data_IF_758718763468
#
_entry.id   IF_758718763468
#
_cell.length_a   1.000
_cell.length_b   1.000
_cell.length_c   1.000
_cell.angle_alpha   90.00
_cell.angle_beta   90.00
_cell.angle_gamma   90.00
#
_symmetry.space_group_name_H-M   'P 1'
#
loop_
_entity.id
_entity.type
_entity.pdbx_description
1 polymer ?
#
# COMPACT_ATOMS: atom_id res chain seq x y z
N UNK A 1 30.14 -38.73 -51.18
CA UNK A 1 30.37 -38.68 -49.62
C UNK A 1 30.63 -37.26 -48.79
N UNK A 2 31.67 -36.25 -49.67
CA UNK A 2 31.88 -35.06 -49.10
C UNK A 2 30.31 -34.56 -49.05
N UNK A 3 30.06 -34.10 -50.15
CA UNK A 3 28.88 -33.29 -50.40
C UNK A 3 27.16 -33.73 -49.64
N UNK A 4 27.40 -35.30 -49.00
CA UNK A 4 26.26 -35.46 -48.28
C UNK A 4 26.32 -35.73 -46.60
N UNK A 5 27.90 -35.16 -46.23
CA UNK A 5 28.04 -34.88 -44.92
C UNK A 5 28.15 -33.42 -45.16
N UNK A 6 27.72 -32.57 -45.38
CA UNK A 6 28.10 -31.31 -45.82
C UNK A 6 26.29 -30.62 -45.57
N UNK A 7 25.69 -31.62 -46.38
CA UNK A 7 23.74 -31.67 -46.59
C UNK A 7 23.59 -32.09 -44.61
N UNK A 8 24.11 -33.07 -44.22
CA UNK A 8 23.51 -33.53 -42.98
C UNK A 8 24.39 -32.57 -41.85
N UNK A 9 25.04 -32.33 -42.18
CA UNK A 9 26.10 -30.88 -40.83
C UNK A 9 24.75 -29.54 -41.00
N UNK A 10 24.28 -29.54 -42.31
CA UNK A 10 23.49 -28.06 -42.48
C UNK A 10 21.84 -28.25 -41.98
N UNK A 11 21.65 -29.51 -42.02
CA UNK A 11 20.52 -29.55 -41.75
C UNK A 11 20.28 -30.19 -40.25
N UNK A 12 21.71 -30.43 -39.24
CA UNK A 12 22.01 -30.60 -38.08
C UNK A 12 21.88 -28.99 -37.59
N UNK A 13 22.56 -28.29 -38.02
CA UNK A 13 22.60 -27.06 -37.74
C UNK A 13 21.35 -26.13 -37.85
N UNK A 14 20.25 -26.57 -38.60
CA UNK A 14 19.09 -25.51 -38.93
C UNK A 14 17.91 -26.27 -37.58
N UNK A 15 18.16 -27.34 -37.57
CA UNK A 15 17.80 -28.09 -36.45
C UNK A 15 17.77 -27.75 -34.91
N UNK A 16 18.71 -26.96 -34.72
CA UNK A 16 19.09 -26.88 -32.99
C UNK A 16 18.71 -25.19 -33.44
N UNK A 17 18.03 -24.58 -33.92
CA UNK A 17 17.73 -22.65 -34.28
C UNK A 17 16.35 -22.46 -33.77
N UNK A 18 15.65 -23.55 -33.43
CA UNK A 18 14.18 -23.80 -33.02
C UNK A 18 13.50 -23.51 -31.92
N UNK A 19 14.75 -23.44 -30.51
CA UNK A 19 14.53 -23.13 -29.33
C UNK A 19 14.84 -21.74 -28.74
N UNK A 20 14.63 -20.78 -29.67
CA UNK A 20 14.46 -19.37 -29.10
C UNK A 20 12.77 -18.96 -28.13
N UNK A 21 12.72 -19.62 -26.96
CA UNK A 21 11.32 -19.46 -26.41
C UNK A 21 11.40 -17.67 -25.76
N UNK A 22 10.80 -16.91 -26.56
CA UNK A 22 10.38 -15.70 -26.56
C UNK A 22 9.89 -15.72 -24.77
N UNK A 23 10.29 -15.24 -23.90
CA UNK A 23 9.90 -14.68 -22.78
C UNK A 23 8.87 -13.74 -22.58
N UNK A 24 7.93 -14.17 -22.24
CA UNK A 24 6.25 -13.71 -22.21
C UNK A 24 6.21 -12.48 -21.32
N UNK A 25 5.72 -11.73 -21.77
CA UNK A 25 5.57 -10.10 -20.90
C UNK A 25 4.18 -10.26 -20.28
N UNK A 26 3.99 -10.03 -19.30
CA UNK A 26 2.65 -9.30 -18.81
C UNK A 26 2.70 -8.23 -17.80
N UNK A 27 1.24 -7.90 -17.61
CA UNK A 27 0.91 -7.14 -16.46
C UNK A 27 -0.52 -7.75 -15.63
N UNK A 28 -0.59 -6.73 -14.55
CA UNK A 28 -1.70 -6.61 -13.61
C UNK A 28 -1.84 -5.23 -12.92
N UNK A 29 -2.88 -4.92 -12.41
CA UNK A 29 -3.15 -4.51 -12.08
C UNK A 29 -3.48 -4.70 -10.14
N UNK A 30 -2.15 -4.22 -9.55
CA UNK A 30 -2.64 -4.60 -7.80
C UNK A 30 -3.51 -4.26 -7.40
N UNK A 31 -4.20 -2.49 -7.50
CA UNK A 31 -5.13 -1.70 -6.98
C UNK A 31 -6.24 -2.86 -7.78
N UNK A 32 -6.76 -2.88 -8.71
CA UNK A 32 -7.77 -3.76 -8.93
C UNK A 32 -8.02 -4.85 -7.88
N UNK A 33 -6.61 -5.46 -8.39
CA UNK A 33 -6.85 -6.69 -7.46
C UNK A 33 -7.18 -6.55 -5.91
N UNK A 34 -6.54 -5.59 -5.47
CA UNK A 34 -6.92 -5.34 -3.93
C UNK A 34 -8.53 -4.91 -3.54
N UNK A 35 -8.64 -4.30 -4.80
CA UNK A 35 -10.10 -3.74 -4.39
C UNK A 35 -11.13 -5.06 -4.95
N UNK A 36 -10.90 -5.95 -5.13
CA UNK A 36 -12.03 -7.16 -5.45
C UNK A 36 -11.76 -7.61 -4.41
N UNK A 37 -10.47 -8.02 -3.46
CA UNK A 37 -9.98 -8.77 -2.30
C UNK A 37 -11.39 -8.70 -1.16
N UNK A 38 -11.90 -9.38 -0.57
CA UNK A 38 -12.80 -9.43 0.41
C UNK A 38 -12.20 -8.98 1.82
N UNK A 39 -11.29 -9.38 2.23
CA UNK A 39 -10.08 -8.75 2.98
C UNK A 39 -9.79 -7.42 3.19
N UNK A 40 -9.66 -6.99 1.68
CA UNK A 40 -9.49 -5.53 1.71
C UNK A 40 -9.97 -4.79 2.70
N UNK A 41 -11.77 -4.48 1.97
CA UNK A 41 -12.29 -3.93 2.55
C UNK A 41 -12.45 -4.58 4.29
N UNK A 42 -12.53 -5.11 4.82
CA UNK A 42 -12.10 -5.28 6.16
C UNK A 42 -11.21 -4.26 6.83
N UNK A 43 -10.16 -4.48 5.90
CA UNK A 43 -8.69 -3.78 6.52
C UNK A 43 -8.83 -2.26 6.50
N UNK A 44 -9.75 -2.02 5.33
CA UNK A 44 -10.06 -0.37 4.78
C UNK A 44 -10.59 0.13 6.57
N UNK A 45 -12.00 -0.62 6.53
CA UNK A 45 -13.19 -0.42 7.73
C UNK A 45 -12.46 -0.45 9.05
N UNK A 46 -11.61 -1.32 9.35
CA UNK A 46 -10.54 -1.33 10.42
C UNK A 46 -9.80 0.01 10.72
N UNK A 47 -8.92 0.25 9.54
CA UNK A 47 -7.90 1.41 9.28
C UNK A 47 -8.80 3.20 9.74
N UNK A 48 -10.40 3.19 8.98
CA UNK A 48 -11.48 3.96 9.24
C UNK A 48 -11.32 4.33 10.59
N UNK A 49 -12.15 3.05 11.33
CA UNK A 49 -12.53 3.22 12.52
C UNK A 49 -11.40 3.22 13.73
N UNK A 50 -10.07 3.48 13.47
CA UNK A 50 -9.27 3.63 14.03
C UNK A 50 -8.13 5.31 13.52
N UNK A 51 -8.29 5.35 13.09
CA UNK A 51 -8.45 6.78 12.05
C UNK A 51 -9.61 7.89 12.95
N UNK A 52 -10.72 7.26 12.71
CA UNK A 52 -11.78 8.27 13.28
C UNK A 52 -11.69 8.44 15.06
N UNK A 53 -10.90 7.32 15.98
CA UNK A 53 -10.87 7.65 17.25
C UNK A 53 -9.67 7.93 17.22
N UNK A 54 -8.56 8.25 16.72
CA UNK A 54 -7.42 8.67 16.73
C UNK A 54 -7.61 10.45 16.48
N UNK A 55 -8.43 10.48 15.30
CA UNK A 55 -8.72 11.99 14.94
C UNK A 55 -9.38 12.60 16.37
N UNK A 56 -10.69 11.75 16.92
CA UNK A 56 -11.35 12.35 18.33
C UNK A 56 -10.20 12.48 19.32
N UNK A 57 -9.46 11.94 19.71
CA UNK A 57 -8.28 11.78 20.75
C UNK A 57 -7.57 13.24 20.48
N UNK A 58 -7.23 13.63 19.23
CA UNK A 58 -6.68 14.81 18.43
C UNK A 58 -7.74 16.43 19.01
N UNK A 59 -9.03 16.12 18.81
CA UNK A 59 -9.84 16.90 18.98
C UNK A 59 -9.98 17.32 20.46
N UNK A 60 -10.46 16.28 21.37
CA UNK A 60 -9.90 16.28 22.58
C UNK A 60 -9.36 17.16 23.10
N UNK A 61 -7.95 16.58 23.00
CA UNK A 61 -6.94 17.63 23.29
C UNK A 61 -6.91 18.21 22.77
N UNK A 62 -7.62 19.32 21.85
CA UNK A 62 -7.24 20.71 21.13
C UNK A 62 -8.58 21.24 21.85
N UNK A 63 -9.70 20.78 22.12
CA UNK A 63 -10.71 21.33 22.93
C UNK A 63 -10.47 21.41 24.55
N UNK A 64 -9.52 20.47 25.00
CA UNK A 64 -9.18 20.83 26.02
C UNK A 64 -8.29 22.05 26.28
N UNK A 65 -7.71 22.42 25.59
CA UNK A 65 -6.41 23.34 25.31
C UNK A 65 -7.34 24.75 25.30
N UNK A 66 -8.39 24.86 24.28
CA UNK A 66 -9.14 25.86 24.02
C UNK A 66 -9.73 26.38 25.80
N UNK A 67 -10.48 25.13 26.49
CA UNK A 67 -10.92 25.67 27.51
C UNK A 67 -10.32 26.24 28.41
N UNK A 68 -8.58 25.71 28.28
CA UNK A 68 -7.78 26.21 29.39
C UNK A 68 -7.58 27.73 28.92
N UNK A 69 -7.86 28.08 27.64
CA UNK A 69 -7.20 29.71 27.43
C UNK A 69 -8.78 29.94 27.87
N UNK A 70 -9.54 29.99 27.55
CA UNK A 70 -10.57 30.32 27.82
C UNK A 70 -11.06 30.81 29.56
N UNK A 71 -10.65 29.46 30.40
CA UNK A 71 -10.59 30.00 31.90
C UNK A 71 -9.61 31.01 32.18
N UNK A 72 -8.32 30.80 31.25
CA UNK A 72 -7.40 32.04 32.04
C UNK A 72 -7.59 33.19 31.78
N UNK A 73 -8.27 33.30 30.47
CA UNK A 73 -8.97 34.98 29.70
C UNK A 73 -9.76 35.43 30.81
N UNK A 74 -10.83 34.16 31.60
CA UNK A 74 -11.81 34.87 32.34
C UNK A 74 -11.41 35.02 34.01
N UNK A 75 -10.22 34.68 34.33
CA UNK A 75 -9.67 34.64 35.49
C UNK A 75 -8.83 35.52 35.46
N UNK A 76 -8.00 36.15 34.49
CA UNK A 76 -6.71 36.67 34.22
C UNK A 76 -6.66 38.03 34.96
N UNK A 77 -7.54 39.06 35.78
CA UNK A 77 -8.06 40.23 36.97
C UNK A 77 -7.83 39.58 38.26
N UNK A 78 -7.75 37.79 38.33
CA UNK A 78 -8.01 37.47 39.89
C UNK A 78 -6.57 36.67 39.65
N UNK A 79 -5.82 37.15 38.60
CA UNK A 79 -4.49 36.09 39.02
C UNK A 79 -3.24 36.77 39.53
N UNK A 80 -2.35 36.48 40.18
CA UNK A 80 -1.26 37.35 40.30
C UNK A 80 -0.15 36.81 39.60
N UNK A 81 0.79 37.62 39.21
CA UNK A 81 1.63 37.18 37.80
C UNK A 81 2.26 35.76 37.86
N UNK A 82 2.74 35.13 39.24
CA UNK A 82 2.98 33.67 39.55
C UNK A 82 1.71 32.67 39.34
N UNK A 83 0.44 32.85 39.58
CA UNK A 83 -0.28 32.17 38.91
C UNK A 83 -0.86 32.20 37.93
N UNK A 84 -0.57 33.39 36.63
CA UNK A 84 -0.91 33.66 35.47
C UNK A 84 0.48 32.61 35.00
N UNK A 85 1.44 33.14 35.10
CA UNK A 85 2.81 32.22 34.23
C UNK A 85 2.42 30.50 34.43
N UNK A 86 2.14 29.86 35.99
CA UNK A 86 1.84 28.78 36.01
C UNK A 86 0.60 28.52 35.00
N UNK A 87 -0.48 28.65 35.13
CA UNK A 87 -1.49 28.35 33.88
C UNK A 87 -1.01 28.29 32.43
N UNK A 88 -0.48 29.37 32.10
CA UNK A 88 0.59 29.38 30.89
C UNK A 88 1.30 28.24 30.53
N UNK A 89 2.38 27.98 31.31
CA UNK A 89 2.75 26.42 31.37
C UNK A 89 2.27 25.28 31.24
N UNK A 90 1.06 25.07 31.83
CA UNK A 90 -0.10 23.79 32.06
C UNK A 90 -0.73 24.19 30.42
N UNK A 91 -0.45 25.11 30.03
CA UNK A 91 -1.46 25.32 28.20
C UNK A 91 -0.10 25.06 27.66
N UNK A 92 1.10 25.29 27.71
CA UNK A 92 1.99 25.20 27.13
C UNK A 92 2.71 23.62 26.68
N UNK A 93 2.46 23.17 27.87
CA UNK A 93 2.49 21.66 27.87
C UNK A 93 1.29 20.62 27.39
N UNK A 94 0.40 20.82 27.52
CA UNK A 94 -0.25 20.64 26.62
C UNK A 94 -0.72 20.58 25.12
N UNK A 95 -0.46 22.00 24.38
CA UNK A 95 0.17 22.44 23.35
C UNK A 95 1.47 21.20 22.87
N UNK A 96 1.96 21.01 23.50
CA UNK A 96 3.03 20.41 23.33
C UNK A 96 2.52 18.73 23.51
N UNK A 97 2.22 18.36 24.38
CA UNK A 97 1.79 16.73 23.99
C UNK A 97 1.11 16.55 22.85
N UNK A 98 -0.60 17.48 22.60
CA UNK A 98 -0.97 17.52 21.77
C UNK A 98 -0.14 17.44 20.31
N UNK A 99 0.62 18.13 19.94
CA UNK A 99 1.76 18.21 19.04
C UNK A 99 2.19 16.81 18.79
N UNK A 100 2.94 16.48 19.89
CA UNK A 100 3.61 15.24 19.67
C UNK A 100 2.62 13.43 19.81
N UNK A 101 1.39 14.30 20.44
CA UNK A 101 0.57 12.95 19.85
C UNK A 101 0.10 13.09 18.39
N UNK A 102 0.01 13.93 17.40
CA UNK A 102 -0.68 14.23 16.50
C UNK A 102 0.86 14.03 15.70
N UNK A 103 1.99 14.28 16.03
CA UNK A 103 3.33 13.96 15.08
C UNK A 103 3.19 12.44 15.14
N UNK A 104 3.31 11.75 16.57
CA UNK A 104 3.19 10.25 16.76
C UNK A 104 2.16 9.47 16.21
N UNK A 105 0.56 9.64 15.69
CA UNK A 105 0.03 9.11 14.69
C UNK A 105 -0.03 9.42 13.74
N UNK A 106 0.51 10.96 13.22
CA UNK A 106 -0.04 10.79 11.53
C UNK A 106 1.16 11.44 11.01
N UNK A 107 2.21 11.57 11.58
CA UNK A 107 3.92 11.77 11.21
C UNK A 107 4.36 10.69 10.29
N UNK A 108 5.30 11.25 10.02
CA UNK A 108 6.17 10.30 9.03
C UNK A 108 6.51 9.12 9.96
N UNK A 109 6.26 8.37 8.94
CA UNK A 109 6.24 6.71 9.94
C UNK A 109 5.40 6.60 11.09
N UNK A 110 4.45 7.63 11.41
CA UNK A 110 3.53 7.47 12.56
C UNK A 110 2.33 6.05 12.43
N UNK A 111 2.28 5.87 13.87
CA UNK A 111 1.84 5.04 14.00
C UNK A 111 0.44 4.59 12.79
N UNK A 112 -0.39 5.38 12.55
CA UNK A 112 -1.29 4.84 11.12
C UNK A 112 -0.60 4.48 10.20
N UNK A 113 0.11 4.80 9.61
CA UNK A 113 1.10 4.28 8.74
C UNK A 113 1.58 2.76 8.77
N UNK A 114 1.85 2.47 9.86
CA UNK A 114 2.60 0.93 10.41
C UNK A 114 1.30 -0.02 11.14
N UNK A 115 0.26 0.92 11.13
CA UNK A 115 -0.84 -0.05 11.79
C UNK A 115 -1.58 -0.80 10.21
N UNK A 116 -1.65 0.46 8.81
CA UNK A 116 -1.99 0.04 7.79
C UNK A 116 -0.63 -0.89 7.05
N UNK A 117 0.07 -0.96 7.10
CA UNK A 117 1.47 -1.55 6.88
C UNK A 117 1.08 -2.81 7.31
N UNK A 118 0.87 -3.50 8.89
CA UNK A 118 0.61 -4.03 9.19
C UNK A 118 -0.15 -5.22 8.69
N UNK A 119 -1.61 -4.39 8.91
CA UNK A 119 -2.81 -4.99 8.30
C UNK A 119 -3.35 -5.53 6.91
N UNK A 120 -2.62 -4.85 5.94
CA UNK A 120 -2.45 -4.96 4.84
C UNK A 120 -0.90 -6.29 4.08
N UNK A 121 0.20 -6.42 4.85
CA UNK A 121 1.05 -7.29 4.80
C UNK A 121 0.66 -8.68 4.29
N UNK A 122 -0.27 -9.34 5.34
CA UNK A 122 -0.54 -10.73 5.02
C UNK A 122 -1.67 -11.04 3.39
N UNK A 123 -2.09 -9.59 3.20
CA UNK A 123 -3.13 -9.65 2.22
C UNK A 123 -2.14 -9.40 0.57
N UNK A 124 -1.11 -8.66 1.35
CA UNK A 124 -0.15 -8.24 -0.26
C UNK A 124 0.14 -9.51 0.12
N UNK A 125 1.59 -10.59 0.81
CA UNK A 125 1.70 -11.49 0.34
C UNK A 125 0.87 -12.81 -0.05
N UNK A 126 -0.46 -12.91 0.38
CA UNK A 126 -1.16 -13.65 -0.29
C UNK A 126 -1.62 -13.07 -1.86
N UNK A 127 -1.44 -12.06 -2.41
CA UNK A 127 -1.21 -11.74 -4.02
C UNK A 127 -0.09 -12.49 -4.05
N UNK A 128 0.94 -11.96 -3.55
CA UNK A 128 2.12 -12.06 -4.51
C UNK A 128 2.59 -13.99 -4.37
N UNK A 129 1.98 -14.42 -4.07
CA UNK A 129 2.24 -15.91 -4.10
C UNK A 129 1.06 -16.53 -5.06
N UNK A 130 0.04 -15.34 -5.38
CA UNK A 130 -0.98 -15.87 -6.44
C UNK A 130 -0.53 -15.42 -7.23
N UNK A 131 0.08 -14.46 -7.70
CA UNK A 131 1.38 -13.78 -8.93
C UNK A 131 2.52 -14.74 -9.41
N UNK A 132 2.90 -15.55 -8.33
CA UNK A 132 4.03 -16.18 -8.70
C UNK A 132 3.57 -17.78 -8.96
N UNK A 133 2.84 -18.16 -8.74
CA UNK A 133 1.82 -19.24 -9.00
C UNK A 133 1.15 -19.60 -10.55
N UNK A 134 0.62 -17.68 -11.03
CA UNK A 134 0.08 -17.46 -12.36
C UNK A 134 1.45 -17.31 -13.09
N UNK A 135 2.60 -16.22 -12.57
CA UNK A 135 3.53 -16.49 -13.35
C UNK A 135 4.18 -17.22 -13.98
N UNK A 136 4.38 -18.70 -13.12
CA UNK A 136 5.03 -20.03 -13.12
C UNK A 136 3.80 -20.67 -14.15
N UNK A 137 2.84 -21.08 -13.86
CA UNK A 137 1.63 -21.90 -15.18
C UNK A 137 1.50 -21.46 -15.94
N UNK A 138 1.91 -19.93 -16.55
CA UNK A 138 1.71 -19.00 -17.68
C UNK A 138 3.04 -19.11 -18.38
N UNK A 139 3.99 -18.69 -17.84
CA UNK A 139 5.61 -18.73 -18.65
C UNK A 139 6.07 -17.32 -19.09
N UNK A 140 5.60 -16.43 -17.91
CA UNK A 140 5.81 -15.24 -17.89
C UNK A 140 6.99 -15.26 -17.05
N UNK A 141 7.99 -14.29 -17.72
CA UNK A 141 9.67 -13.69 -17.49
C UNK A 141 9.44 -12.71 -16.87
N UNK A 142 8.43 -11.88 -17.37
CA UNK A 142 8.39 -10.08 -16.59
C UNK A 142 6.91 -9.95 -16.59
N UNK A 143 6.64 -9.49 -15.29
CA UNK A 143 5.31 -8.43 -14.86
C UNK A 143 5.46 -7.73 -14.48
N UNK A 144 4.92 -6.57 -15.11
CA UNK A 144 4.67 -5.14 -14.09
C UNK A 144 3.32 -5.07 -13.91
N UNK A 145 3.15 -4.59 -12.50
CA UNK A 145 2.15 -3.95 -12.15
C UNK A 145 1.79 -2.68 -12.38
N UNK A 146 0.62 -2.27 -13.21
CA UNK A 146 0.07 -0.73 -14.05
C UNK A 146 -0.51 0.07 -13.30
N UNK A 147 -0.73 -0.20 -11.45
CA UNK A 147 -0.67 0.64 -10.26
C UNK A 147 0.05 0.69 -9.56
N UNK A 148 1.19 0.43 -10.02
CA UNK A 148 2.66 1.14 -9.29
C UNK A 148 3.37 2.26 -9.97
N UNK A 149 3.31 3.58 -9.54
CA UNK A 149 3.39 4.52 -10.15
C UNK A 149 5.11 4.79 -9.43
N UNK A 150 5.96 5.22 -10.62
CA UNK A 150 5.65 5.27 -12.01
C UNK A 150 6.02 4.36 -13.42
N UNK A 151 5.46 3.17 -13.26
CA UNK A 151 6.16 2.26 -14.41
C UNK A 151 6.31 2.74 -15.35
N UNK A 152 6.43 3.71 -16.10
CA UNK A 152 6.34 4.40 -17.32
C UNK A 152 5.46 3.91 -18.65
N UNK A 153 4.21 2.56 -18.42
CA UNK A 153 3.64 2.42 -19.22
C UNK A 153 2.80 2.62 -19.66
N UNK A 154 2.76 3.41 -21.04
CA UNK A 154 2.16 4.41 -21.57
C UNK A 154 0.67 3.51 -22.31
N UNK A 155 1.20 2.23 -22.87
CA UNK A 155 0.03 1.35 -23.51
C UNK A 155 0.22 0.07 -23.11
N UNK A 156 -0.82 -0.54 -22.46
CA UNK A 156 -1.15 -2.17 -22.36
C UNK A 156 -2.25 -2.89 -22.88
N UNK A 157 -1.36 -3.79 -23.67
CA UNK A 157 -2.84 -4.79 -24.58
C UNK A 157 -3.21 -5.73 -23.60
N UNK A 158 -4.75 -5.74 -23.59
CA UNK A 158 -5.41 -6.43 -22.79
C UNK A 158 -5.38 -7.98 -22.56
N UNK A 159 -4.46 -8.00 -24.01
CA UNK A 159 -4.37 -9.80 -24.07
C UNK A 159 -3.29 -10.04 -23.33
N UNK A 160 -2.49 -9.03 -22.30
CA UNK A 160 -1.11 -9.76 -21.62
C UNK A 160 -1.84 -9.14 -20.59
N UNK A 161 -2.83 -8.76 -19.90
CA UNK A 161 -3.45 -8.59 -18.52
C UNK A 161 -3.90 -10.20 -17.45
N UNK A 162 -3.15 -9.88 -16.70
CA UNK A 162 -3.50 -11.55 -15.68
C UNK A 162 -3.84 -11.01 -14.61
N UNK A 163 -4.40 -10.01 -14.42
CA UNK A 163 -4.85 -9.45 -13.10
C UNK A 163 -6.27 -10.51 -12.62
N UNK A 164 -7.30 -10.88 -13.66
CA UNK A 164 -8.05 -11.76 -13.70
C UNK A 164 -7.89 -13.18 -12.89
N UNK A 165 -6.44 -14.04 -13.95
CA UNK A 165 -5.88 -14.88 -13.22
C UNK A 165 -5.25 -14.68 -11.88
N UNK A 166 -4.77 -13.91 -11.50
CA UNK A 166 -4.18 -13.84 -10.01
C UNK A 166 -5.28 -13.60 -9.43
N UNK A 167 -6.65 -12.96 -9.76
CA UNK A 167 -7.93 -13.19 -8.57
C UNK A 167 -8.41 -14.47 -8.80
N UNK A 168 -8.42 -15.39 -10.06
CA UNK A 168 -8.76 -16.65 -10.15
C UNK A 168 -7.91 -17.98 -8.78
N UNK A 169 -6.54 -17.74 -8.85
CA UNK A 169 -6.00 -18.21 -8.29
C UNK A 169 -6.33 -17.82 -6.34
N UNK A 170 -6.51 -16.35 -6.54
CA UNK A 170 -7.20 -16.32 -4.83
C UNK A 170 -8.67 -16.68 -4.56
N UNK A 171 -9.01 -17.35 -5.63
CA UNK A 171 -10.46 -17.71 -5.16
C UNK A 171 -11.37 -17.02 -5.10
N UNK A 172 -11.12 -15.57 -5.82
CA UNK A 172 -12.64 -14.50 -6.00
C UNK A 172 -12.75 -14.89 -7.74
N UNK A 173 -14.03 -15.45 -7.49
CA UNK A 173 -14.71 -15.38 -8.76
C UNK A 173 -15.35 -14.13 -8.92
N UNK A 174 -15.36 -13.71 -10.54
CA UNK A 174 -16.07 -12.59 -11.31
C UNK A 174 -18.12 -13.03 -10.62
N UNK A 175 -18.02 -12.49 -9.82
CA UNK A 175 -19.84 -12.75 -9.92
C UNK A 175 -20.27 -11.65 -10.91
N UNK A 176 -20.63 -12.57 -11.90
CA UNK A 176 -21.50 -11.90 -13.18
C UNK A 176 -22.69 -11.76 -12.64
#
# INVERSE_FOLDING_TARGET
MKKSLKIVFLLLFLATSFQVRAQKIGYIDSEYILNKHPDYKVIQDELLKLSQQWKKQAQDLDAEINDLFVQLKAEEVLLTEEMHKARLGEIQEKQKASQNFNSRIFGIDGEYYQKQAELLQPLQSKIYDAIEVVTRRNNIGMLFDKASVPTGLIYTNPIHDYSEFVLAELGIEENN
#
